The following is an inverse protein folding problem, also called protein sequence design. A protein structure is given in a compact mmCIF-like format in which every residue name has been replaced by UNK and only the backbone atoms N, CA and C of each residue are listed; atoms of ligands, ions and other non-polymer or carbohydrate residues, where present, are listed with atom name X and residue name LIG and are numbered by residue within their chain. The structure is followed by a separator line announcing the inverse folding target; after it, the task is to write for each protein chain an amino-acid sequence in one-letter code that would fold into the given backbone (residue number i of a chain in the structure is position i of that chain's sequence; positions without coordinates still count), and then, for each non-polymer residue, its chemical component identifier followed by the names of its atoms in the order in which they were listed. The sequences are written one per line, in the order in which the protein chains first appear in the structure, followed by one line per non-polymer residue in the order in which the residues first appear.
data_IF_447134658404
#
_entry.id   IF_447134658404
#
_cell.length_a   1.000
_cell.length_b   1.000
_cell.length_c   1.000
_cell.angle_alpha   90.00
_cell.angle_beta   90.00
_cell.angle_gamma   90.00
#
_symmetry.space_group_name_H-M   'P 1'
#
loop_
_entity.id
_entity.type
_entity.pdbx_description
1 polymer ?
#
# COMPACT_ATOMS: atom_id res chain seq x y z
N UNK A 1 11.52 7.15 -11.14
CA UNK A 1 11.44 6.82 -9.59
C UNK A 1 9.73 6.38 -9.44
N UNK A 2 9.56 5.24 -9.10
CA UNK A 2 8.13 4.70 -8.87
C UNK A 2 7.83 4.83 -6.79
N UNK A 3 6.83 5.19 -6.40
CA UNK A 3 6.83 5.08 -5.45
C UNK A 3 5.50 3.93 -4.36
N UNK A 4 5.81 3.44 -3.63
CA UNK A 4 4.87 2.11 -3.47
C UNK A 4 4.47 2.11 -2.32
N UNK A 5 3.31 2.05 -1.88
CA UNK A 5 2.74 2.36 -0.43
C UNK A 5 2.14 1.05 -0.31
N UNK A 6 2.81 0.35 0.93
CA UNK A 6 2.93 -0.64 1.71
C UNK A 6 1.38 -0.51 2.85
N UNK A 7 0.00 -0.89 3.00
CA UNK A 7 -0.47 -1.16 3.87
C UNK A 7 -0.76 -2.35 4.83
N UNK A 8 0.06 -1.95 5.47
CA UNK A 8 0.16 -3.35 6.99
C UNK A 8 1.46 -4.07 6.67
N UNK A 9 1.95 -4.28 7.66
CA UNK A 9 3.52 -4.41 8.53
C UNK A 9 2.97 -5.84 9.19
N UNK A 10 2.36 -6.64 9.04
CA UNK A 10 1.79 -7.78 9.54
C UNK A 10 2.48 -9.01 9.04
N UNK A 11 2.77 -9.86 9.97
CA UNK A 11 3.24 -11.32 9.61
C UNK A 11 3.34 -11.47 8.39
N UNK A 12 2.51 -11.44 7.08
CA UNK A 12 2.20 -11.96 5.59
C UNK A 12 2.49 -10.66 5.01
N UNK A 13 2.91 -9.51 5.27
CA UNK A 13 3.64 -8.21 4.84
C UNK A 13 5.50 -8.23 4.92
N UNK A 14 5.58 -9.15 5.92
CA UNK A 14 7.25 -9.14 6.02
C UNK A 14 8.23 -9.50 4.64
N UNK A 15 7.99 -10.71 4.16
CA UNK A 15 8.21 -11.26 3.29
C UNK A 15 8.30 -10.38 1.98
N UNK A 16 7.31 -9.86 1.65
CA UNK A 16 6.83 -9.14 0.51
C UNK A 16 7.42 -7.60 0.61
N UNK A 17 7.69 -6.99 2.10
CA UNK A 17 8.51 -5.67 2.20
C UNK A 17 9.94 -5.66 1.56
N UNK A 18 10.57 -7.38 2.22
CA UNK A 18 11.95 -6.97 2.04
C UNK A 18 12.23 -7.59 0.59
N UNK A 19 11.37 -8.43 0.17
CA UNK A 19 11.57 -8.61 -1.26
C UNK A 19 11.70 -7.12 -2.55
N UNK A 20 10.61 -6.64 -2.25
CA UNK A 20 10.58 -4.74 -2.48
C UNK A 20 11.56 -4.14 -2.07
N UNK A 21 12.41 -4.40 -1.01
CA UNK A 21 13.49 -3.34 -0.51
C UNK A 21 15.00 -3.79 -1.29
N UNK A 22 14.66 -5.18 -1.31
CA UNK A 22 16.17 -6.00 -1.90
C UNK A 22 16.22 -5.07 -3.40
N UNK A 23 15.00 -5.27 -4.10
CA UNK A 23 15.20 -4.75 -5.87
C UNK A 23 15.05 -3.14 -5.48
N UNK A 24 14.62 -2.82 -4.80
CA UNK A 24 14.25 -1.40 -5.17
C UNK A 24 15.31 -0.34 -5.57
N UNK A 25 16.54 -0.48 -5.42
CA UNK A 25 17.56 0.21 -5.99
C UNK A 25 17.54 0.02 -7.95
N UNK A 26 17.19 -1.11 -8.34
CA UNK A 26 17.57 -1.53 -9.46
C UNK A 26 15.79 -0.96 -10.28
N UNK A 27 15.30 -0.96 -9.81
CA UNK A 27 14.00 -0.52 -10.55
C UNK A 27 13.51 1.03 -10.03
N UNK A 28 14.54 1.52 -9.26
CA UNK A 28 14.47 2.88 -8.90
C UNK A 28 13.02 3.38 -8.45
N UNK A 29 12.34 2.15 -6.70
CA UNK A 29 11.45 2.58 -6.27
C UNK A 29 11.95 3.02 -4.89
N UNK A 30 10.72 3.93 -4.56
CA UNK A 30 10.67 4.19 -3.17
C UNK A 30 9.34 4.04 -2.07
N UNK A 31 10.16 2.66 -1.10
CA UNK A 31 9.07 2.16 -0.15
C UNK A 31 8.59 2.90 0.84
N UNK A 32 6.79 2.62 0.94
CA UNK A 32 6.42 3.72 2.01
C UNK A 32 5.35 3.05 2.83
N UNK A 33 6.09 2.00 4.22
CA UNK A 33 5.62 1.03 4.63
C UNK A 33 4.35 1.94 6.19
N UNK A 34 3.10 1.28 6.27
CA UNK A 34 2.36 2.36 6.86
C UNK A 34 1.53 1.01 7.62
N UNK A 35 1.76 1.00 9.22
CA UNK A 35 1.07 0.65 9.40
C UNK A 35 0.85 1.31 11.01
N UNK A 36 -0.45 0.74 11.75
CA UNK A 36 -0.87 1.41 12.99
C UNK A 36 0.48 1.66 14.22
N UNK A 37 1.04 0.43 14.39
CA UNK A 37 2.11 0.11 15.04
C UNK A 37 2.95 0.84 14.32
N UNK A 38 4.07 1.61 14.25
CA UNK A 38 5.01 2.61 14.18
C UNK A 38 6.19 1.75 14.16
N UNK A 39 6.13 1.46 15.05
CA UNK A 39 7.88 0.88 15.60
C UNK A 39 7.69 -0.72 14.47
N UNK A 40 6.72 -1.26 14.26
CA UNK A 40 6.81 -2.64 13.67
C UNK A 40 7.07 -2.25 12.07
N UNK A 41 6.72 -1.17 11.83
CA UNK A 41 7.20 -0.85 10.35
C UNK A 41 8.13 -0.21 10.31
N UNK A 42 9.02 0.21 11.22
CA UNK A 42 10.30 1.04 11.28
C UNK A 42 11.23 -0.40 11.71
N UNK A 43 11.12 -1.70 12.16
CA UNK A 43 12.04 -2.54 12.22
C UNK A 43 11.75 -2.96 11.11
N UNK A 44 11.23 -3.27 9.90
CA UNK A 44 10.87 -3.58 8.60
C UNK A 44 11.58 -2.94 7.71
N UNK A 45 12.01 -1.56 7.84
CA UNK A 45 12.91 -0.81 7.09
C UNK A 45 13.81 -0.46 7.78
N UNK A 46 14.54 -1.15 8.51
CA UNK A 46 15.77 -0.58 9.09
C UNK A 46 16.86 -1.07 8.26
N UNK A 47 17.99 -0.45 8.28
CA UNK A 47 18.91 -0.54 7.11
C UNK A 47 18.83 -0.18 5.88
N UNK A 48 17.44 0.59 5.52
CA UNK A 48 17.23 0.55 4.23
C UNK A 48 16.44 2.30 3.99
N UNK A 49 16.92 2.93 4.77
CA UNK A 49 16.30 4.44 4.62
C UNK A 49 17.05 4.85 3.37
N UNK A 50 17.51 4.91 2.50
CA UNK A 50 17.49 5.20 1.12
C UNK A 50 16.56 4.92 0.20
N UNK A 51 15.74 3.76 0.34
CA UNK A 51 14.93 3.50 -0.60
C UNK A 51 13.71 3.06 0.00
N UNK A 52 13.43 2.95 1.29
CA UNK A 52 12.43 2.41 2.18
C UNK A 52 12.40 3.23 3.37
N UNK A 53 10.72 4.14 3.53
CA UNK A 53 10.83 4.60 5.04
C UNK A 53 9.17 4.14 5.54
N UNK A 54 8.99 4.29 6.86
CA UNK A 54 7.53 4.27 7.77
C UNK A 54 7.42 5.29 8.16
N UNK A 55 5.86 5.14 7.68
CA UNK A 55 4.77 6.31 8.67
C UNK A 55 4.21 5.30 9.49
N UNK A 56 3.30 6.00 10.57
CA UNK A 56 2.24 5.45 11.68
C UNK A 56 0.84 5.70 10.54
N UNK A 57 0.36 5.08 10.40
CA UNK A 57 -1.29 4.90 9.75
C UNK A 57 -2.13 4.20 10.32
N UNK A 58 -3.07 4.91 10.79
CA UNK A 58 -4.19 4.05 10.94
C UNK A 58 -5.19 3.97 9.28
N UNK A 59 -5.42 2.63 8.71
CA UNK A 59 -5.78 2.64 7.77
C UNK A 59 -7.91 2.51 7.48
N UNK A 60 -8.03 2.98 8.76
CA UNK A 60 -9.44 3.58 9.16
C UNK A 60 -9.78 4.49 9.06
N UNK A 61 -8.57 5.71 9.30
CA UNK A 61 -8.74 6.93 9.05
C UNK A 61 -9.05 7.07 7.38
N UNK A 62 -9.54 8.30 7.03
CA UNK A 62 -9.87 8.07 5.52
C UNK A 62 -9.17 9.54 4.96
N UNK A 63 -8.89 10.33 5.84
CA UNK A 63 -8.06 11.24 5.39
C UNK A 63 -6.73 10.73 5.12
N UNK A 64 -5.76 10.63 6.62
CA UNK A 64 -4.67 10.02 6.36
C UNK A 64 -4.57 8.72 5.28
N UNK A 65 -5.13 7.95 5.46
CA UNK A 65 -5.03 6.94 4.11
C UNK A 65 -5.11 7.79 2.57
N UNK A 66 -6.39 8.63 2.59
CA UNK A 66 -6.51 9.44 0.75
C UNK A 66 -4.99 9.88 1.15
N UNK A 67 -4.42 10.86 1.62
CA UNK A 67 -2.80 11.57 1.28
C UNK A 67 -1.74 10.47 1.28
N UNK A 68 -1.53 9.57 1.76
CA UNK A 68 -0.61 8.58 1.89
C UNK A 68 -0.88 7.94 0.19
N UNK A 69 -2.10 7.54 0.24
CA UNK A 69 -2.57 6.92 -1.19
C UNK A 69 -2.31 8.56 -2.60
N UNK A 70 -2.23 9.60 -2.63
CA UNK A 70 -1.99 9.96 -3.59
C UNK A 70 -0.34 10.84 -3.96
N UNK A 71 0.17 10.54 -2.83
CA UNK A 71 1.58 10.27 -2.67
C UNK A 71 2.53 9.10 -3.16
N UNK A 72 1.32 8.35 -3.64
CA UNK A 72 1.86 6.57 -3.78
C UNK A 72 1.61 6.74 -5.70
N UNK A 73 2.46 5.66 -6.19
CA UNK A 73 2.39 5.17 -7.57
C UNK A 73 1.44 3.98 -7.55
N UNK A 74 1.56 3.33 -6.88
CA UNK A 74 1.55 1.46 -6.48
C UNK A 74 0.88 1.42 -5.01
N UNK A 75 -0.32 0.85 -4.64
CA UNK A 75 -0.71 0.76 -3.32
C UNK A 75 -0.82 -0.54 -3.34
N UNK A 76 -0.01 -1.39 -2.52
CA UNK A 76 -0.48 -2.76 -2.02
C UNK A 76 -0.97 -3.03 -0.48
N UNK A 77 -2.33 -3.47 -0.78
CA UNK A 77 -3.20 -3.59 0.70
C UNK A 77 -2.63 -4.60 1.28
N UNK A 78 -1.98 -5.11 2.26
CA UNK A 78 -1.95 -6.06 3.00
C UNK A 78 -3.03 -6.37 4.32
N UNK A 79 -3.84 -5.62 4.48
CA UNK A 79 -4.79 -5.29 5.34
C UNK A 79 -5.59 -6.35 5.45
N UNK A 80 -6.39 -6.23 6.35
CA UNK A 80 -8.01 -7.84 6.20
C UNK A 80 -8.45 -7.33 4.97
N UNK A 81 -8.89 -8.78 4.82
CA UNK A 81 -10.33 -8.40 3.37
C UNK A 81 -11.17 -6.77 3.55
N UNK A 82 -12.14 -7.34 4.68
CA UNK A 82 -13.23 -6.28 4.84
C UNK A 82 -12.78 -4.66 4.32
N UNK A 83 -11.38 -4.56 4.48
CA UNK A 83 -10.41 -3.09 4.78
C UNK A 83 -10.00 -3.25 3.29
N UNK A 84 -10.49 -3.90 2.42
CA UNK A 84 -9.46 -3.61 0.62
C UNK A 84 -10.55 -2.71 -0.01
N UNK A 85 -11.98 -3.07 0.09
CA UNK A 85 -12.82 -2.40 -1.09
C UNK A 85 -12.24 -0.72 -0.43
N UNK A 86 -12.26 0.20 0.54
CA UNK A 86 -12.20 1.50 0.76
C UNK A 86 -10.54 1.88 0.57
N UNK A 87 -9.46 0.82 0.69
CA UNK A 87 -8.52 1.65 -0.23
C UNK A 87 -8.53 1.79 -1.57
N UNK A 88 -9.15 0.39 -2.26
CA UNK A 88 -10.20 0.62 -4.19
C UNK A 88 -10.59 1.26 -4.36
N UNK A 89 -11.53 1.81 -3.41
CA UNK A 89 -12.47 2.72 -3.61
C UNK A 89 -11.59 4.56 -3.94
N UNK A 90 -10.63 4.56 -2.96
CA UNK A 90 -9.49 5.86 -2.59
C UNK A 90 -8.57 5.43 -3.91
N UNK A 91 -8.09 4.67 -4.35
CA UNK A 91 -7.17 4.32 -5.65
C UNK A 91 -7.82 4.42 -6.51
N UNK A 92 -9.16 4.38 -6.85
CA UNK A 92 -9.80 4.39 -7.73
C UNK A 92 -9.97 6.14 -8.27
N UNK A 93 -10.46 6.64 -7.26
CA UNK A 93 -10.65 8.32 -6.84
C UNK A 93 -9.61 9.10 -6.87
N UNK A 94 -8.31 8.44 -6.71
CA UNK A 94 -6.80 9.22 -6.49
C UNK A 94 -6.03 8.53 -7.83
N UNK A 95 -6.55 7.63 -9.04
CA UNK A 95 -6.02 7.09 -9.84
C UNK A 95 -4.79 6.56 -9.57
N UNK A 96 -4.93 5.70 -8.79
CA UNK A 96 -3.71 4.58 -8.45
C UNK A 96 -3.66 3.63 -8.66
N UNK A 97 -2.69 3.01 -8.80
CA UNK A 97 -3.05 1.18 -8.92
C UNK A 97 -2.79 0.67 -7.69
N UNK A 98 -3.56 -0.48 -7.51
CA UNK A 98 -3.57 -0.94 -6.37
C UNK A 98 -4.13 -2.72 -6.30
N UNK A 99 -3.15 -3.26 -5.23
CA UNK A 99 -2.57 -4.82 -5.43
C UNK A 99 -3.27 -5.14 -4.17
N UNK A 100 -3.88 -6.42 -4.11
CA UNK A 100 -4.55 -6.76 -3.22
C UNK A 100 -4.47 -8.11 -2.92
N UNK A 101 -4.20 -9.03 -2.07
CA UNK A 101 -3.46 -10.65 -1.99
C UNK A 101 -4.82 -11.24 -1.49
N UNK A 102 -6.40 -10.74 -1.72
CA UNK A 102 -7.37 -11.34 -1.29
C UNK A 102 -8.22 -11.53 -2.73
N UNK A 103 -9.50 -12.31 -2.54
CA UNK A 103 -10.44 -12.80 -3.57
C UNK A 103 -11.19 -11.41 -3.70
N UNK A 104 -11.26 -11.40 -5.12
CA UNK A 104 -12.18 -10.14 -5.94
C UNK A 104 -13.46 -10.42 -5.36
N UNK A 105 -14.14 -9.47 -4.74
CA UNK A 105 -15.67 -9.58 -4.25
C UNK A 105 -16.91 -9.24 -5.42
N UNK A 106 -17.90 -9.35 -4.85
CA UNK A 106 -19.12 -9.03 -6.02
C UNK A 106 -19.04 -7.80 -6.09
N UNK A 107 -18.79 -6.81 -5.30
CA UNK A 107 -18.75 -6.05 -5.15
C UNK A 107 -17.91 -5.00 -6.32
N UNK A 108 -16.79 -5.55 -6.45
CA UNK A 108 -15.65 -5.20 -7.20
C UNK A 108 -16.14 -4.86 -8.91
N UNK A 109 -16.44 -5.84 -9.35
CA UNK A 109 -17.27 -5.94 -10.76
C UNK A 109 -18.29 -4.97 -10.96
N UNK A 110 -19.36 -4.48 -9.89
CA UNK A 110 -19.81 -3.55 -10.21
C UNK A 110 -18.98 -1.84 -10.30
N UNK A 111 -18.05 -1.44 -10.20
CA UNK A 111 -16.70 -0.95 -10.06
C UNK A 111 -16.01 -0.92 -11.11
N UNK A 112 -15.96 -1.86 -12.34
CA UNK A 112 -15.26 -2.12 -13.15
C UNK A 112 -15.49 -0.88 -14.65
N UNK A 113 -16.09 -0.44 -14.71
CA UNK A 113 -16.26 0.97 -15.51
C UNK A 113 -15.44 2.01 -14.93
N UNK A 114 -15.82 2.20 -13.41
CA UNK A 114 -14.92 3.57 -13.03
C UNK A 114 -13.20 3.19 -12.73
N UNK A 115 -13.04 1.16 -12.97
CA UNK A 115 -11.22 0.77 -12.82
C UNK A 115 -10.97 1.09 -13.68
N UNK A 116 -11.58 0.99 -15.17
CA UNK A 116 -11.29 1.42 -16.69
C UNK A 116 -10.91 2.25 -16.95
N UNK A 117 -11.44 3.72 -16.11
CA UNK A 117 -11.67 5.13 -16.53
C UNK A 117 -11.19 5.73 -15.93
N UNK A 118 -10.22 5.39 -14.85
CA UNK A 118 -9.26 5.95 -14.27
C UNK A 118 -7.55 5.79 -14.25
#
# INVERSE_FOLDING_TARGET
MRSILVLGAGRSATSLIHYLIAHAREHQWRLIVGDRDLALAQGLVAGASEVARAIALDATDNEARMHAIDRSDVVISMLPAFMHMAVVKDCIHARKHVITPSYVPDELWALEGAVRDA
#
